data_IF_063543453475
#
_entry.id   IF_063543453475
#
_cell.length_a   1.000
_cell.length_b   1.000
_cell.length_c   1.000
_cell.angle_alpha   90.00
_cell.angle_beta   90.00
_cell.angle_gamma   90.00
#
_symmetry.space_group_name_H-M   'P 1'
#
loop_
_entity.id
_entity.type
_entity.pdbx_description
1 polymer ?
#
# COMPACT_ATOMS: atom_id res chain seq x y z
N UNK A 1 -36.91 6.58 -2.82
CA UNK A 1 -36.21 7.70 -2.32
C UNK A 1 -36.29 7.99 -0.87
N UNK A 2 -35.43 8.12 0.14
CA UNK A 2 -33.99 8.42 0.56
C UNK A 2 -33.44 7.70 1.74
N UNK A 3 -32.08 7.40 1.24
CA UNK A 3 -31.10 7.87 1.84
C UNK A 3 -30.81 7.95 2.90
N UNK A 4 -29.63 7.90 3.89
CA UNK A 4 -28.80 8.55 4.57
C UNK A 4 -28.11 7.03 5.58
N UNK A 5 -27.07 6.45 4.71
CA UNK A 5 -25.93 6.09 5.08
C UNK A 5 -25.33 6.33 5.61
N UNK A 6 -24.50 6.76 6.66
CA UNK A 6 -23.58 7.92 7.23
C UNK A 6 -22.54 6.89 7.23
N UNK A 7 -21.67 6.71 6.25
CA UNK A 7 -20.28 5.97 6.39
C UNK A 7 -19.33 7.25 7.21
N UNK A 8 -18.84 7.19 8.27
CA UNK A 8 -17.52 7.70 9.15
C UNK A 8 -16.72 7.56 8.82
N UNK A 9 -16.08 8.10 7.62
CA UNK A 9 -14.49 7.73 7.48
C UNK A 9 -13.50 8.38 8.70
N UNK A 10 -13.43 7.38 9.71
CA UNK A 10 -12.26 7.93 10.58
C UNK A 10 -10.88 7.79 10.18
N UNK A 11 -10.14 9.66 9.76
CA UNK A 11 -9.02 9.66 9.18
C UNK A 11 -7.95 9.28 10.50
N UNK A 12 -7.40 8.18 10.51
CA UNK A 12 -5.98 8.05 11.64
C UNK A 12 -4.97 7.89 10.76
N UNK A 13 -4.57 9.54 11.31
CA UNK A 13 -3.34 10.31 10.95
C UNK A 13 -2.21 9.61 11.44
N UNK A 14 -1.76 8.67 10.68
CA UNK A 14 -0.38 7.95 11.06
C UNK A 14 0.94 9.04 11.23
N UNK A 15 1.37 8.81 12.81
CA UNK A 15 2.33 9.33 12.79
C UNK A 15 3.73 9.45 11.73
N UNK A 16 4.77 10.09 11.51
CA UNK A 16 5.77 10.22 10.96
C UNK A 16 6.28 10.92 12.04
N UNK A 17 7.14 10.07 12.27
CA UNK A 17 8.31 10.45 13.61
C UNK A 17 9.88 9.94 13.24
N UNK A 18 10.68 10.56 12.02
CA UNK A 18 12.24 9.67 11.77
C UNK A 18 12.82 10.39 13.28
N UNK A 19 13.48 9.27 13.57
CA UNK A 19 14.59 9.56 14.26
C UNK A 19 15.04 7.92 15.40
N UNK A 20 16.52 8.00 15.42
CA UNK A 20 16.94 6.66 14.92
C UNK A 20 17.10 5.95 16.87
N UNK A 21 17.52 5.03 16.73
CA UNK A 21 17.92 3.91 17.91
C UNK A 21 17.00 3.32 18.52
N UNK A 22 17.77 2.24 18.06
CA UNK A 22 16.88 0.55 18.47
C UNK A 22 15.94 0.63 19.98
N UNK A 23 14.72 0.51 19.72
CA UNK A 23 13.94 0.08 21.18
C UNK A 23 13.18 -0.45 20.26
N UNK A 24 12.66 -1.95 20.80
CA UNK A 24 11.47 -2.49 20.15
C UNK A 24 9.92 -2.17 20.94
N UNK A 25 9.21 -1.58 20.18
CA UNK A 25 8.06 -1.43 20.21
C UNK A 25 6.93 -1.22 19.24
N UNK A 26 7.31 -1.95 18.00
CA UNK A 26 6.43 -1.85 16.77
C UNK A 26 6.35 -3.43 16.78
N UNK A 27 5.21 -4.43 16.85
CA UNK A 27 5.05 -5.78 16.69
C UNK A 27 6.01 -5.64 15.14
N UNK A 28 7.17 -6.32 15.52
CA UNK A 28 8.11 -6.63 14.38
C UNK A 28 7.80 -7.56 13.74
N UNK A 29 7.25 -7.47 12.42
CA UNK A 29 6.58 -7.77 11.49
C UNK A 29 7.75 -8.68 10.45
N UNK A 30 8.81 -8.50 11.23
CA UNK A 30 9.64 -9.24 10.23
C UNK A 30 10.73 -9.27 11.39
N UNK A 31 10.88 -10.62 12.17
CA UNK A 31 12.38 -10.81 13.13
C UNK A 31 13.54 -10.84 11.69
N UNK A 32 14.56 -10.59 12.04
CA UNK A 32 15.88 -10.59 11.06
C UNK A 32 16.05 -11.93 10.01
N UNK A 33 15.30 -13.26 10.28
CA UNK A 33 15.43 -14.19 9.76
C UNK A 33 14.16 -14.26 8.87
N UNK A 34 13.16 -13.81 8.54
CA UNK A 34 11.73 -13.61 7.63
C UNK A 34 11.90 -13.18 6.08
N UNK A 35 12.64 -12.03 6.10
CA UNK A 35 12.84 -12.06 4.69
C UNK A 35 14.17 -12.45 4.07
N UNK A 36 14.49 -13.77 4.39
CA UNK A 36 16.40 -13.87 4.61
C UNK A 36 16.31 -14.87 3.16
N UNK A 37 15.20 -15.11 2.07
CA UNK A 37 15.06 -15.87 1.21
C UNK A 37 15.29 -14.52 -0.26
N UNK A 38 16.71 -13.96 -0.32
CA UNK A 38 17.14 -13.17 -1.46
C UNK A 38 16.28 -13.45 -2.64
N UNK A 39 16.56 -14.82 -3.32
CA UNK A 39 16.05 -15.47 -4.04
C UNK A 39 14.84 -15.28 -4.64
N UNK A 40 13.65 -15.60 -3.74
CA UNK A 40 11.79 -15.19 -3.88
C UNK A 40 11.86 -14.04 -3.53
N UNK A 41 12.82 -12.77 -2.80
CA UNK A 41 12.54 -11.39 -3.07
C UNK A 41 13.01 -10.80 -4.52
N UNK A 42 14.25 -11.25 -4.41
CA UNK A 42 14.36 -10.76 -6.01
C UNK A 42 13.42 -10.71 -7.11
N UNK A 43 12.98 -11.96 -7.30
CA UNK A 43 12.07 -12.53 -7.76
C UNK A 43 10.74 -11.84 -8.33
N UNK A 44 10.17 -11.59 -6.89
CA UNK A 44 9.00 -11.02 -6.81
C UNK A 44 9.35 -9.88 -6.90
N UNK A 45 10.14 -9.25 -6.78
CA UNK A 45 10.47 -7.66 -6.92
C UNK A 45 10.53 -7.48 -8.37
N UNK A 46 11.12 -8.41 -9.27
CA UNK A 46 11.22 -7.95 -10.97
C UNK A 46 9.71 -8.72 -11.25
N UNK A 47 9.13 -9.68 -10.67
CA UNK A 47 7.66 -9.84 -10.92
C UNK A 47 6.57 -8.88 -10.54
N UNK A 48 6.94 -7.99 -9.89
CA UNK A 48 5.85 -7.03 -9.09
C UNK A 48 6.68 -5.30 -10.23
N UNK A 49 7.77 -5.06 -10.60
CA UNK A 49 7.71 -3.88 -10.69
C UNK A 49 7.14 -3.44 -11.43
N UNK A 50 6.53 -3.10 -12.33
CA UNK A 50 6.01 -2.88 -13.27
C UNK A 50 4.57 -2.44 -12.68
N UNK A 51 3.64 -3.34 -12.00
CA UNK A 51 2.52 -2.93 -10.91
C UNK A 51 3.03 -2.36 -9.50
N UNK A 52 4.36 -2.24 -8.72
CA UNK A 52 4.32 -0.93 -7.95
C UNK A 52 5.10 -0.06 -8.70
N UNK A 53 4.97 0.30 -10.02
CA UNK A 53 5.28 1.45 -10.77
C UNK A 53 3.97 2.10 -10.78
N UNK A 54 2.70 1.18 -11.04
CA UNK A 54 1.61 1.43 -11.85
C UNK A 54 0.97 2.20 -10.77
N UNK A 55 1.23 1.16 -9.51
CA UNK A 55 0.56 1.78 -8.70
C UNK A 55 0.87 3.00 -7.46
N UNK A 56 2.41 3.45 -7.80
CA UNK A 56 2.96 4.31 -7.43
C UNK A 56 2.35 5.79 -8.44
N UNK A 57 2.28 5.56 -9.54
CA UNK A 57 2.08 6.43 -10.50
C UNK A 57 0.32 7.33 -10.02
N UNK A 58 -0.48 6.05 -9.56
CA UNK A 58 -1.86 6.00 -9.42
C UNK A 58 -2.16 6.88 -7.97
N UNK A 59 -1.16 6.70 -7.19
CA UNK A 59 -1.17 7.23 -5.36
C UNK A 59 -1.02 8.18 -5.60
N UNK A 60 0.55 8.97 -6.81
CA UNK A 60 0.98 10.34 -6.87
C UNK A 60 -0.57 11.02 -7.37
N UNK A 61 -1.11 10.54 -8.55
CA UNK A 61 -2.36 11.17 -9.11
C UNK A 61 -3.85 11.50 -7.93
N UNK A 62 -3.60 10.30 -7.02
CA UNK A 62 -4.59 10.37 -6.29
C UNK A 62 -4.45 11.31 -5.24
N UNK A 63 -3.25 11.42 -4.78
CA UNK A 63 -2.74 12.94 -4.22
C UNK A 63 -2.72 14.51 -4.91
N UNK A 64 -2.63 14.53 -5.93
CA UNK A 64 -2.25 15.22 -6.74
C UNK A 64 -4.06 15.72 -7.13
N UNK A 65 -4.96 14.87 -7.20
CA UNK A 65 -6.63 15.51 -6.61
C UNK A 65 -6.83 16.04 -5.84
N UNK A 66 -6.19 15.30 -4.50
CA UNK A 66 -6.73 15.63 -3.47
C UNK A 66 -6.04 17.35 -2.69
N UNK A 67 -5.07 17.75 -3.89
CA UNK A 67 -4.60 19.12 -3.69
C UNK A 67 -5.28 20.35 -4.89
N UNK A 68 -5.50 19.26 -5.64
CA UNK A 68 -6.38 20.22 -7.00
C UNK A 68 -7.37 21.47 -6.27
N UNK A 69 -7.98 21.50 -4.94
CA UNK A 69 -9.06 22.09 -4.83
C UNK A 69 -9.99 21.55 -5.58
N UNK A 70 -10.43 20.52 -6.61
CA UNK A 70 -11.51 20.46 -7.33
C UNK A 70 -11.42 18.88 -6.87
N UNK A 71 -11.94 18.29 -6.01
CA UNK A 71 -12.22 16.67 -5.19
C UNK A 71 -13.17 16.60 -6.16
N UNK A 72 -12.76 15.45 -7.61
CA UNK A 72 -13.86 15.00 -8.21
C UNK A 72 -13.88 13.40 -7.41
N UNK A 73 -14.74 13.02 -6.25
CA UNK A 73 -15.19 11.86 -6.18
C UNK A 73 -15.26 10.82 -6.64
N UNK A 74 -15.99 10.77 -8.10
CA UNK A 74 -15.83 9.73 -9.16
C UNK A 74 -14.20 9.55 -9.60
N UNK A 75 -13.20 9.95 -10.26
CA UNK A 75 -11.85 10.03 -10.53
C UNK A 75 -11.86 9.36 -9.00
N UNK A 76 -11.81 10.10 -8.27
CA UNK A 76 -10.76 9.55 -6.55
C UNK A 76 -11.43 8.05 -6.52
N UNK A 77 -12.70 7.69 -6.30
CA UNK A 77 -13.06 5.86 -5.99
C UNK A 77 -12.36 5.25 -7.34
N UNK A 78 -12.54 5.62 -8.35
CA UNK A 78 -11.69 5.18 -10.11
C UNK A 78 -10.22 4.58 -9.30
N UNK A 79 -9.52 5.82 -8.90
CA UNK A 79 -8.21 5.58 -8.63
C UNK A 79 -7.94 4.08 -7.34
N UNK A 80 -8.75 4.92 -6.67
CA UNK A 80 -8.82 4.04 -5.13
C UNK A 80 -9.52 2.30 -5.58
N UNK A 81 -9.71 2.51 -6.43
CA UNK A 81 -10.60 0.79 -6.80
C UNK A 81 -9.53 0.29 -7.14
N UNK A 82 -8.52 1.49 -8.98
CA UNK A 82 -7.55 0.60 -9.31
C UNK A 82 -6.38 0.32 -8.25
N UNK A 83 -5.67 1.04 -6.98
CA UNK A 83 -4.97 0.84 -6.44
C UNK A 83 -5.43 -0.32 -5.47
N UNK A 84 -6.46 -0.50 -5.07
CA UNK A 84 -6.88 -2.08 -4.42
C UNK A 84 -6.32 -3.24 -5.07
N UNK A 85 -7.00 -3.23 -6.44
CA UNK A 85 -6.72 -4.05 -7.46
C UNK A 85 -5.17 -4.45 -8.11
N UNK A 86 -4.43 -3.26 -7.94
CA UNK A 86 -2.73 -3.48 -8.26
C UNK A 86 -2.44 -4.05 -6.42
N UNK A 87 -3.04 -3.79 -5.54
CA UNK A 87 -2.36 -4.20 -4.38
C UNK A 87 -2.86 -5.94 -4.20
N UNK A 88 -3.80 -6.23 -4.90
CA UNK A 88 -4.41 -7.19 -5.08
C UNK A 88 -3.25 -7.97 -5.25
N UNK A 89 -2.69 -8.29 -7.12
CA UNK A 89 -2.13 -8.36 -7.99
C UNK A 89 -0.56 -8.67 -7.46
N UNK A 90 0.05 -7.36 -6.43
CA UNK A 90 1.47 -7.71 -5.76
C UNK A 90 0.91 -8.79 -4.96
N UNK A 91 -0.06 -8.71 -4.29
CA UNK A 91 -0.72 -9.67 -2.88
C UNK A 91 -0.28 -11.22 -3.34
N UNK A 92 -0.97 -11.34 -5.09
CA UNK A 92 -0.89 -12.59 -4.84
C UNK A 92 0.43 -13.35 -5.55
N UNK A 93 1.21 -12.34 -6.33
CA UNK A 93 2.37 -12.57 -6.81
C UNK A 93 3.72 -13.04 -5.50
N UNK A 94 3.11 -12.60 -4.29
CA UNK A 94 3.93 -12.54 -3.58
C UNK A 94 3.56 -13.78 -2.24
N UNK A 95 2.35 -14.12 -2.14
CA UNK A 95 1.68 -15.35 -1.90
C UNK A 95 2.36 -16.22 -2.60
N UNK A 96 2.77 -16.27 -3.97
CA UNK A 96 3.49 -17.82 -5.11
C UNK A 96 4.92 -17.80 -4.73
N UNK A 97 5.84 -16.40 -3.79
CA UNK A 97 6.45 -16.53 -4.06
C UNK A 97 7.00 -16.68 -2.01
N UNK A 98 5.65 -16.86 -1.40
CA UNK A 98 6.41 -16.77 0.34
C UNK A 98 6.61 -16.03 0.71
N UNK A 99 6.08 -14.70 -0.01
CA UNK A 99 6.74 -13.51 0.85
C UNK A 99 5.66 -13.17 1.83
N UNK A 100 5.71 -13.08 3.16
CA UNK A 100 4.91 -12.11 4.19
C UNK A 100 4.69 -10.69 3.70
N UNK A 101 3.55 -10.78 4.39
CA UNK A 101 2.82 -9.06 4.24
C UNK A 101 3.93 -7.89 4.76
N UNK A 102 5.03 -8.78 5.77
CA UNK A 102 6.05 -7.40 6.21
C UNK A 102 6.93 -7.59 5.40
N UNK A 103 7.32 -8.42 4.15
CA UNK A 103 8.89 -7.90 3.46
C UNK A 103 8.05 -7.82 1.65
N UNK A 104 7.11 -6.62 2.02
CA UNK A 104 6.41 -6.40 0.54
C UNK A 104 6.41 -5.12 0.37
N UNK A 105 7.38 -4.57 1.54
CA UNK A 105 7.39 -2.97 1.15
C UNK A 105 8.68 -2.75 0.44
#
# INVERSE_FOLDING_TARGET
MNKNMIVGIAVAMGMLSAGALSASAAVSCCGDSQCSDKQAHQQFTKETAALSSALKAKDIKLRELALSGTYDTWQAAALETDLKELKAKINTVAVKHGISACCRS
#
